data_IF_949043160938
#
_entry.id   IF_949043160938
#
_cell.length_a   1.000
_cell.length_b   1.000
_cell.length_c   1.000
_cell.angle_alpha   90.00
_cell.angle_beta   90.00
_cell.angle_gamma   90.00
#
_symmetry.space_group_name_H-M   'P 1'
#
loop_
_entity.id
_entity.type
_entity.pdbx_description
1 polymer ?
#
# COMPACT_ATOMS: atom_id res chain seq x y z
N UNK A 1 18.35 4.81 -20.61
CA UNK A 1 17.47 3.65 -19.70
C UNK A 1 16.25 3.60 -20.39
N UNK A 2 15.62 4.68 -19.70
CA UNK A 2 14.00 4.85 -20.03
C UNK A 2 13.32 4.53 -21.10
N UNK A 3 13.52 4.61 -22.23
CA UNK A 3 13.32 4.62 -23.43
C UNK A 3 13.45 2.48 -23.65
N UNK A 4 14.57 1.50 -22.96
CA UNK A 4 14.67 0.39 -23.05
C UNK A 4 14.17 -0.46 -22.27
N UNK A 5 13.83 0.54 -20.83
CA UNK A 5 12.25 0.11 -19.58
C UNK A 5 11.44 -0.24 -20.80
N UNK A 6 11.04 1.23 -21.45
CA UNK A 6 9.71 0.76 -21.41
C UNK A 6 9.51 -0.27 -23.20
N UNK A 7 10.39 -0.54 -23.75
CA UNK A 7 10.87 -1.24 -25.20
C UNK A 7 10.73 -2.70 -24.38
N UNK A 8 10.63 -3.16 -22.91
CA UNK A 8 11.00 -4.58 -22.45
C UNK A 8 9.81 -4.37 -21.45
N UNK A 9 9.40 -3.69 -21.08
CA UNK A 9 7.79 -3.56 -20.72
C UNK A 9 6.78 -4.00 -21.92
N UNK A 10 7.07 -3.48 -22.71
CA UNK A 10 6.09 -3.95 -23.90
C UNK A 10 6.30 -5.43 -24.74
N UNK A 11 7.31 -5.83 -23.93
CA UNK A 11 7.44 -7.28 -24.98
C UNK A 11 7.16 -8.39 -23.48
N UNK A 12 7.89 -7.93 -22.26
CA UNK A 12 8.13 -8.52 -21.23
C UNK A 12 7.30 -8.27 -19.99
N UNK A 13 6.10 -7.83 -20.10
CA UNK A 13 5.89 -7.46 -18.51
C UNK A 13 6.16 -8.28 -17.67
N UNK A 14 5.54 -9.28 -17.36
CA UNK A 14 5.24 -10.26 -16.71
C UNK A 14 6.67 -10.71 -15.96
N UNK A 15 7.92 -10.10 -16.47
CA UNK A 15 8.92 -10.13 -15.85
C UNK A 15 8.94 -9.12 -14.94
N UNK A 16 8.58 -8.19 -14.32
CA UNK A 16 9.02 -7.01 -13.68
C UNK A 16 9.06 -7.09 -12.37
N UNK A 17 8.17 -8.30 -11.88
CA UNK A 17 8.65 -8.35 -10.50
C UNK A 17 9.26 -9.54 -10.12
N UNK A 18 10.25 -10.63 -11.33
CA UNK A 18 10.98 -11.28 -11.27
C UNK A 18 12.17 -10.66 -10.59
N UNK A 19 12.61 -11.90 -9.55
CA UNK A 19 13.68 -11.80 -8.20
C UNK A 19 15.03 -12.12 -8.98
N UNK A 20 16.20 -11.97 -9.13
CA UNK A 20 17.36 -12.33 -9.52
C UNK A 20 17.34 -13.53 -7.88
N UNK A 21 18.29 -14.02 -8.33
CA UNK A 21 19.44 -14.98 -7.16
C UNK A 21 19.14 -14.65 -5.97
N UNK A 22 19.82 -13.18 -6.02
CA UNK A 22 20.06 -12.41 -4.93
C UNK A 22 18.56 -11.97 -3.98
N UNK A 23 17.69 -12.01 -4.71
CA UNK A 23 16.46 -11.57 -4.37
C UNK A 23 15.73 -10.09 -4.62
N UNK A 24 16.44 -9.64 -5.87
CA UNK A 24 16.53 -7.96 -6.00
C UNK A 24 15.29 -8.31 -7.58
N UNK A 25 14.75 -7.57 -6.78
CA UNK A 25 13.61 -7.10 -8.46
C UNK A 25 14.01 -5.89 -9.33
N UNK A 26 13.54 -5.62 -10.79
CA UNK A 26 14.21 -4.39 -10.94
C UNK A 26 13.77 -3.05 -10.64
N UNK A 27 12.48 -3.05 -9.74
CA UNK A 27 12.31 -1.94 -8.70
C UNK A 27 13.36 -1.92 -7.54
N UNK A 28 13.50 -2.55 -6.92
CA UNK A 28 14.88 -2.70 -5.91
C UNK A 28 16.01 -2.68 -6.56
N UNK A 29 16.55 -2.40 -8.02
CA UNK A 29 17.77 -2.12 -8.12
C UNK A 29 17.56 -0.70 -8.90
N UNK A 30 16.04 -0.14 -9.16
CA UNK A 30 16.31 0.88 -9.60
C UNK A 30 16.58 1.99 -8.26
N UNK A 31 15.76 1.90 -7.48
CA UNK A 31 16.06 2.14 -5.79
C UNK A 31 17.74 2.49 -5.73
N UNK A 32 18.01 1.40 -5.39
CA UNK A 32 19.51 1.30 -5.20
C UNK A 32 20.17 2.10 -6.37
N UNK A 33 19.83 2.54 -7.20
CA UNK A 33 21.18 3.41 -7.92
C UNK A 33 20.54 5.12 -8.66
N UNK A 34 19.28 4.82 -7.22
CA UNK A 34 18.40 6.68 -7.70
C UNK A 34 17.77 6.56 -9.08
N UNK A 35 17.44 5.58 -9.77
CA UNK A 35 17.15 6.03 -11.24
C UNK A 35 15.52 6.30 -10.95
N UNK A 36 15.08 7.36 -10.57
CA UNK A 36 13.62 8.10 -10.57
C UNK A 36 13.01 7.42 -11.85
N UNK A 37 13.18 7.84 -12.98
CA UNK A 37 12.22 7.38 -14.20
C UNK A 37 12.02 6.23 -14.53
N UNK A 38 13.20 5.39 -14.40
CA UNK A 38 12.78 3.86 -14.38
C UNK A 38 12.16 3.20 -13.46
N UNK A 39 11.92 4.11 -12.12
CA UNK A 39 10.91 3.35 -10.77
C UNK A 39 9.34 4.09 -11.21
N UNK A 40 9.59 5.35 -11.53
CA UNK A 40 8.26 5.84 -12.33
C UNK A 40 7.66 4.84 -13.24
N UNK A 41 8.59 4.51 -14.31
CA UNK A 41 8.08 3.46 -15.07
C UNK A 41 7.82 2.41 -14.62
N UNK A 42 8.28 1.56 -14.18
CA UNK A 42 8.09 0.10 -13.85
C UNK A 42 6.95 0.11 -12.29
N UNK A 43 6.32 1.24 -11.88
CA UNK A 43 5.25 1.11 -11.14
C UNK A 43 3.96 1.51 -11.79
N UNK A 44 4.03 2.66 -12.67
CA UNK A 44 2.93 3.19 -13.93
C UNK A 44 2.44 2.41 -14.75
N UNK A 45 3.60 1.97 -15.49
CA UNK A 45 3.45 1.07 -16.84
C UNK A 45 3.66 -0.05 -16.87
N UNK A 46 4.88 -0.76 -15.37
CA UNK A 46 4.95 -2.06 -15.61
C UNK A 46 3.51 -2.45 -14.52
N UNK A 47 3.14 -1.76 -13.44
CA UNK A 47 2.25 -2.14 -12.61
C UNK A 47 3.02 -2.96 -12.04
N UNK A 48 4.22 -3.21 -11.37
CA UNK A 48 5.28 -3.95 -10.54
C UNK A 48 4.33 -3.88 -8.74
N UNK A 49 4.33 -4.78 -8.28
CA UNK A 49 4.15 -5.14 -6.55
C UNK A 49 5.19 -3.62 -6.41
N UNK A 50 4.99 -2.39 -5.77
CA UNK A 50 5.70 -1.45 -5.05
C UNK A 50 6.20 -2.30 -3.70
N UNK A 51 5.52 -2.97 -2.81
CA UNK A 51 5.94 -3.65 -1.52
C UNK A 51 6.45 -5.00 -1.68
N UNK A 52 7.00 -5.35 -3.02
CA UNK A 52 7.66 -6.50 -3.47
C UNK A 52 9.04 -6.22 -2.50
N UNK A 53 9.31 -7.57 -1.68
CA UNK A 53 10.63 -7.82 -0.75
C UNK A 53 12.04 -9.06 -1.16
N UNK A 54 12.75 -7.77 -1.12
CA UNK A 54 13.83 -9.09 -1.14
C UNK A 54 14.10 -9.83 -0.58
N UNK A 55 15.06 -10.87 -0.61
CA UNK A 55 16.02 -11.95 0.47
C UNK A 55 15.85 -11.44 1.66
N UNK A 56 16.36 -10.14 1.96
CA UNK A 56 16.09 -9.72 3.43
C UNK A 56 14.93 -8.94 3.56
N UNK A 57 13.93 -9.15 3.04
CA UNK A 57 12.61 -8.84 3.59
C UNK A 57 12.30 -6.87 3.24
N UNK A 58 13.58 -6.83 2.65
CA UNK A 58 13.59 -4.96 2.30
C UNK A 58 12.98 -4.81 1.34
N UNK A 59 12.22 -4.25 1.15
CA UNK A 59 11.45 -2.47 0.22
C UNK A 59 12.04 -1.63 -0.60
N UNK A 60 11.32 -1.41 -1.62
CA UNK A 60 12.44 -0.68 -2.55
C UNK A 60 12.21 1.00 -2.17
N UNK A 61 11.18 1.27 -1.28
CA UNK A 61 11.12 2.11 -0.54
C UNK A 61 12.51 1.85 0.82
N UNK A 62 12.45 1.03 1.19
CA UNK A 62 13.46 0.79 2.54
C UNK A 62 14.98 0.86 1.90
N UNK A 63 15.24 0.49 1.00
CA UNK A 63 16.78 0.64 -0.18
C UNK A 63 16.46 2.38 -0.63
N UNK A 64 15.82 2.74 -0.81
CA UNK A 64 15.89 4.05 -1.13
C UNK A 64 16.19 5.01 -0.20
N UNK A 65 15.78 4.74 1.47
CA UNK A 65 15.80 5.65 2.35
C UNK A 65 17.33 5.24 2.70
N UNK A 66 17.17 3.95 3.00
CA UNK A 66 19.06 3.38 3.36
C UNK A 66 19.75 4.25 2.40
N UNK A 67 19.66 4.93 1.32
CA UNK A 67 20.93 5.23 0.43
C UNK A 67 20.45 6.83 0.93
N UNK A 68 19.32 7.65 1.02
CA UNK A 68 19.25 9.00 0.90
C UNK A 68 18.37 9.76 -0.05
N UNK A 69 17.89 8.59 -1.14
CA UNK A 69 17.39 9.58 -2.38
C UNK A 69 15.86 9.83 -2.06
N UNK A 70 15.86 11.12 -1.39
CA UNK A 70 14.84 11.76 -1.11
C UNK A 70 13.50 12.17 -2.35
N UNK A 71 13.63 11.97 -3.39
CA UNK A 71 12.77 12.61 -4.65
C UNK A 71 12.26 10.99 -5.10
N UNK A 72 13.01 9.93 -5.22
CA UNK A 72 12.64 8.68 -5.40
C UNK A 72 11.70 7.58 -3.77
N UNK A 73 12.35 8.56 -3.15
CA UNK A 73 11.18 7.96 -1.69
C UNK A 73 9.78 8.95 -1.91
N UNK A 74 9.65 10.18 -2.15
CA UNK A 74 8.49 10.83 -2.62
C UNK A 74 7.67 10.02 -3.42
N UNK A 75 8.18 9.56 -4.58
CA UNK A 75 7.72 8.78 -6.04
C UNK A 75 7.08 7.77 -5.08
N UNK A 76 7.89 6.91 -4.38
CA UNK A 76 7.68 5.38 -4.23
C UNK A 76 6.04 5.99 -3.26
N UNK A 77 6.14 6.43 -2.12
CA UNK A 77 5.74 6.80 -1.58
C UNK A 77 3.75 7.77 -1.79
N UNK A 78 4.28 8.21 -3.01
CA UNK A 78 3.41 8.85 -3.88
C UNK A 78 2.35 7.73 -4.36
N UNK A 79 2.71 6.97 -4.33
CA UNK A 79 2.61 5.63 -6.42
C UNK A 79 1.81 4.43 -5.20
N UNK A 80 2.24 4.35 -3.50
CA UNK A 80 1.41 3.92 -2.76
C UNK A 80 2.48 2.88 -1.84
N UNK A 81 3.52 3.00 -1.64
CA UNK A 81 4.69 2.31 -0.94
C UNK A 81 3.83 2.06 0.48
N UNK A 82 3.79 1.38 1.27
CA UNK A 82 4.01 0.80 2.49
C UNK A 82 5.00 1.49 3.29
N UNK A 83 4.71 2.45 4.30
CA UNK A 83 5.75 2.99 4.59
C UNK A 83 6.32 2.17 6.14
N UNK A 84 5.31 1.42 6.66
CA UNK A 84 5.53 0.42 7.89
C UNK A 84 5.83 -1.01 7.23
N UNK A 85 6.10 -1.15 6.20
CA UNK A 85 6.65 -2.58 6.00
C UNK A 85 8.34 -2.98 6.64
N UNK A 86 8.41 -3.79 6.90
CA UNK A 86 9.52 -4.13 8.28
C UNK A 86 10.57 -5.00 6.92
N UNK A 87 11.88 -4.90 7.41
CA UNK A 87 13.15 -5.68 7.04
C UNK A 87 13.12 -7.21 7.80
N UNK A 88 14.11 -8.16 7.62
CA UNK A 88 14.75 -9.02 8.65
C UNK A 88 14.88 -8.55 9.65
N UNK A 89 15.17 -7.60 10.75
CA UNK A 89 15.32 -7.15 11.46
C UNK A 89 14.29 -6.56 12.67
N UNK A 90 12.46 -6.72 11.73
CA UNK A 90 12.30 -5.84 12.17
C UNK A 90 11.76 -4.44 11.91
N UNK A 91 12.72 -3.13 11.53
CA UNK A 91 13.32 -2.58 10.94
C UNK A 91 12.19 -1.86 10.14
N UNK A 92 11.58 -0.60 10.27
CA UNK A 92 10.31 0.05 9.53
C UNK A 92 11.75 1.00 8.64
N UNK A 93 11.01 1.68 7.56
CA UNK A 93 11.62 2.79 6.63
C UNK A 93 12.42 4.19 7.78
N UNK A 94 11.18 4.08 8.56
CA UNK A 94 11.51 5.13 10.00
C UNK A 94 12.66 4.86 10.60
N UNK A 95 12.99 3.58 10.98
CA UNK A 95 14.36 2.82 11.73
C UNK A 95 15.68 3.08 11.05
N UNK A 96 15.08 3.08 9.54
CA UNK A 96 16.27 2.99 8.71
C UNK A 96 16.63 4.61 8.17
N UNK A 97 16.00 5.51 8.31
CA UNK A 97 16.38 6.58 8.03
C UNK A 97 16.90 7.05 9.54
N UNK A 98 16.92 7.09 10.59
CA UNK A 98 17.25 7.24 11.75
C UNK A 98 18.73 6.42 12.34
N UNK A 99 18.77 5.50 12.44
CA UNK A 99 20.12 4.33 11.89
C UNK A 99 21.23 5.10 11.19
N UNK A 100 21.19 5.65 10.41
CA UNK A 100 22.45 5.91 9.80
C UNK A 100 22.76 6.88 9.49
N UNK A 101 24.39 7.29 10.63
CA UNK A 101 25.06 8.65 10.47
C UNK A 101 25.41 9.16 9.24
N UNK A 102 25.85 8.10 8.11
CA UNK A 102 26.21 8.28 6.80
C UNK A 102 25.40 9.36 6.26
N UNK A 103 23.67 9.83 6.67
CA UNK A 103 22.47 10.73 6.41
C UNK A 103 23.34 12.27 6.94
N UNK A 104 23.99 12.20 7.98
CA UNK A 104 24.62 13.69 8.36
C UNK A 104 25.28 14.10 8.00
N UNK A 105 26.25 13.59 6.93
CA UNK A 105 27.38 14.04 6.45
C UNK A 105 27.28 14.64 4.70
N UNK A 106 26.00 15.08 4.66
CA UNK A 106 26.40 16.02 3.58
C UNK A 106 26.53 17.68 3.72
N UNK A 107 27.52 17.79 4.09
CA UNK A 107 27.94 19.78 3.82
C UNK A 107 27.08 20.35 3.02
N UNK A 108 25.88 20.75 3.06
CA UNK A 108 25.64 21.98 2.48
C UNK A 108 26.61 23.26 2.92
N UNK A 109 27.83 22.77 1.81
CA UNK A 109 28.68 23.99 1.84
C UNK A 109 28.21 25.55 1.11
N UNK A 110 28.47 26.41 1.99
CA UNK A 110 27.91 27.79 1.65
C UNK A 110 28.37 28.55 0.62
N UNK A 111 28.11 29.45 -0.06
CA UNK A 111 27.83 30.09 -1.31
C UNK A 111 29.76 30.58 -1.04
N UNK A 112 30.68 30.79 -1.51
CA UNK A 112 31.94 31.38 -1.43
C UNK A 112 32.84 31.57 -2.72
N UNK A 113 32.40 32.62 -3.36
CA UNK A 113 32.42 32.88 -5.17
C UNK A 113 34.06 32.45 -5.31
N UNK A 114 34.43 31.86 -6.38
CA UNK A 114 35.25 32.07 -7.62
C UNK A 114 34.82 32.02 -8.93
N UNK A 115 35.17 32.96 -9.57
CA UNK A 115 35.13 32.88 -11.17
C UNK A 115 35.51 31.73 -12.17
N UNK A 116 35.30 30.79 -12.69
CA UNK A 116 35.53 30.46 -13.35
C UNK A 116 34.29 29.29 -14.06
N UNK A 117 34.13 29.67 -15.70
CA UNK A 117 33.06 29.16 -16.82
C UNK A 117 33.12 27.68 -17.03
N UNK A 118 32.33 27.38 -16.31
CA UNK A 118 31.39 25.75 -16.48
C UNK A 118 29.92 25.55 -16.48
N UNK A 119 29.80 25.17 -17.56
CA UNK A 119 27.72 25.37 -17.49
C UNK A 119 27.41 24.86 -16.09
N UNK A 120 26.10 25.33 -15.67
CA UNK A 120 25.56 24.47 -14.88
C UNK A 120 24.88 23.65 -15.37
N UNK A 121 24.68 22.40 -14.75
CA UNK A 121 24.23 21.09 -15.04
C UNK A 121 22.71 21.35 -14.02
N UNK A 122 21.16 21.33 -14.45
CA UNK A 122 20.05 21.74 -13.52
C UNK A 122 20.05 20.53 -12.60
N UNK A 123 20.03 20.42 -11.58
CA UNK A 123 19.76 19.47 -10.90
C UNK A 123 19.82 19.63 -9.34
N UNK A 124 18.88 20.57 -8.98
CA UNK A 124 18.48 21.37 -7.12
C UNK A 124 17.86 19.65 -6.58
N UNK A 125 18.33 19.09 -6.28
CA UNK A 125 17.31 18.07 -5.75
C UNK A 125 17.55 17.15 -4.35
N UNK A 126 18.25 18.21 -3.40
CA UNK A 126 17.92 18.65 -1.71
C UNK A 126 17.02 19.28 -1.53
N UNK A 127 16.29 19.99 -2.38
CA UNK A 127 15.26 21.64 -2.00
C UNK A 127 14.04 20.60 -2.54
N UNK A 128 13.41 19.87 -3.10
CA UNK A 128 12.00 19.30 -3.12
C UNK A 128 11.40 19.07 -1.58
N UNK A 129 11.75 18.52 -1.30
CA UNK A 129 11.29 17.37 0.42
C UNK A 129 11.05 18.49 1.58
N UNK A 130 13.01 19.27 1.64
CA UNK A 130 12.68 20.09 2.38
C UNK A 130 11.91 21.43 2.56
N UNK A 131 11.41 21.97 1.15
CA UNK A 131 11.07 22.73 0.40
C UNK A 131 9.56 22.63 1.13
N UNK A 132 9.04 21.01 0.86
CA UNK A 132 7.72 20.48 1.41
C UNK A 132 7.42 20.59 2.85
N UNK A 133 8.67 19.85 3.60
CA UNK A 133 8.43 20.20 4.74
C UNK A 133 8.41 21.17 5.22
N UNK A 134 8.89 22.42 4.82
CA UNK A 134 8.90 23.85 5.02
C UNK A 134 7.99 24.57 4.87
N UNK A 135 7.06 24.32 4.04
CA UNK A 135 5.55 24.50 3.99
C UNK A 135 5.11 24.64 4.80
N UNK A 136 4.96 23.05 5.80
CA UNK A 136 4.26 22.93 6.82
C UNK A 136 4.12 23.48 8.00
N UNK A 137 5.36 24.61 7.95
CA UNK A 137 5.22 25.58 9.07
C UNK A 137 5.86 24.86 10.15
N UNK A 138 6.32 23.91 10.56
CA UNK A 138 6.78 23.36 11.41
C UNK A 138 8.65 23.37 11.82
N UNK A 139 9.09 23.98 10.50
CA UNK A 139 10.58 23.50 10.58
C UNK A 139 11.33 24.73 10.94
N UNK A 140 10.93 25.94 11.18
CA UNK A 140 11.46 27.63 11.65
C UNK A 140 12.78 27.18 10.48
N UNK A 141 13.87 27.73 11.51
CA UNK A 141 15.51 28.03 10.73
C UNK A 141 16.03 26.70 11.23
N UNK A 142 15.47 25.73 11.14
CA UNK A 142 16.22 24.69 11.70
C UNK A 142 16.97 23.23 10.35
N UNK A 143 17.96 23.26 10.21
CA UNK A 143 18.77 22.74 9.35
C UNK A 143 18.41 20.96 10.10
N UNK A 144 18.06 20.63 8.71
CA UNK A 144 18.00 19.06 9.13
C UNK A 144 18.84 18.48 8.62
N UNK A 145 19.39 17.18 8.87
CA UNK A 145 20.25 15.93 8.08
C UNK A 145 19.14 15.20 7.27
N UNK A 146 19.53 14.79 6.34
CA UNK A 146 18.84 13.79 4.99
C UNK A 146 17.84 13.23 5.75
N UNK A 147 18.59 12.07 7.01
CA UNK A 147 17.52 11.25 7.48
C UNK A 147 16.35 11.94 8.84
N UNK A 148 16.49 12.62 8.99
CA UNK A 148 15.71 13.19 9.76
C UNK A 148 14.36 14.12 9.03
N UNK A 149 15.08 14.77 7.80
CA UNK A 149 13.85 14.95 6.77
C UNK A 149 13.21 14.09 6.17
N UNK A 150 14.16 12.50 5.98
CA UNK A 150 13.07 11.47 5.61
C UNK A 150 12.54 10.99 7.16
N UNK A 151 13.11 11.15 7.89
CA UNK A 151 12.20 10.47 9.26
C UNK A 151 10.68 11.45 9.19
N UNK A 152 10.74 12.74 9.10
CA UNK A 152 9.84 13.51 9.51
C UNK A 152 8.07 13.57 8.05
N UNK A 153 9.32 13.31 6.89
CA UNK A 153 8.25 12.81 6.04
C UNK A 153 7.52 11.70 6.00
N UNK A 154 8.25 10.50 6.54
CA UNK A 154 7.39 9.14 6.49
C UNK A 154 6.60 9.08 8.08
N UNK A 155 6.83 10.05 9.01
CA UNK A 155 5.84 10.36 9.92
C UNK A 155 4.87 11.14 9.26
N UNK A 156 4.98 11.90 8.68
CA UNK A 156 3.64 13.02 7.35
C UNK A 156 3.16 11.92 6.67
N UNK A 157 3.68 10.66 6.46
CA UNK A 157 3.00 10.09 6.04
C UNK A 157 2.42 8.41 6.03
N UNK A 158 2.37 8.55 7.61
CA UNK A 158 1.55 7.66 8.61
C UNK A 158 2.59 6.65 8.29
N UNK A 159 4.29 6.69 9.27
CA UNK A 159 5.03 5.56 9.53
C UNK A 159 4.65 5.90 11.19
N UNK A 160 3.97 4.50 11.55
CA UNK A 160 4.27 4.29 13.47
C UNK A 160 5.65 4.67 14.05
N UNK A 161 5.66 5.58 14.47
CA UNK A 161 6.74 6.41 15.57
C UNK A 161 7.01 5.07 16.75
N UNK A 162 6.17 4.75 16.95
CA UNK A 162 6.37 3.56 18.37
C UNK A 162 6.14 2.30 18.20
N UNK A 163 6.16 1.60 16.71
CA UNK A 163 6.33 0.02 16.25
C UNK A 163 8.13 -0.06 17.06
N UNK A 164 8.17 -1.32 17.85
CA UNK A 164 9.69 -1.57 18.24
C UNK A 164 10.06 -2.69 17.51
N UNK A 165 11.39 -2.72 17.07
CA UNK A 165 11.88 -3.59 15.55
C UNK A 165 12.33 -4.84 16.75
N UNK A 166 12.99 -6.01 15.83
CA UNK A 166 13.38 -7.48 16.72
C UNK A 166 14.02 -6.51 17.94
N UNK A 167 14.64 -5.92 17.75
CA UNK A 167 15.95 -5.27 18.72
C UNK A 167 15.14 -4.87 20.39
N UNK A 168 13.52 -4.73 20.56
CA UNK A 168 12.77 -4.18 21.33
C UNK A 168 12.98 -2.17 21.00
N UNK A 169 13.28 -1.94 20.38
CA UNK A 169 13.41 -0.32 19.90
C UNK A 169 12.75 0.14 19.22
N UNK A 170 11.99 1.66 19.59
CA UNK A 170 11.16 2.13 18.85
C UNK A 170 11.67 3.26 17.74
N UNK A 171 11.26 3.90 16.43
CA UNK A 171 12.16 5.15 15.48
C UNK A 171 12.14 6.39 17.05
N UNK A 172 11.49 6.45 17.64
CA UNK A 172 11.59 7.69 19.09
C UNK A 172 13.29 6.52 19.77
N UNK A 173 12.90 5.76 20.16
CA UNK A 173 14.38 5.49 20.96
C UNK A 173 15.75 5.55 20.09
N UNK A 174 15.58 5.46 18.79
CA UNK A 174 17.19 5.98 18.44
C UNK A 174 17.17 7.41 18.13
N UNK A 175 16.28 8.26 18.76
CA UNK A 175 16.80 9.74 18.62
C UNK A 175 17.41 10.23 19.79
N UNK A 176 18.52 10.82 19.67
CA UNK A 176 19.16 11.08 20.84
C UNK A 176 18.41 12.39 21.10
N UNK A 177 18.43 13.34 20.40
CA UNK A 177 18.38 14.86 20.21
C UNK A 177 16.48 14.90 20.62
N UNK A 178 16.35 15.43 21.76
CA UNK A 178 14.49 15.99 22.17
C UNK A 178 14.12 16.77 21.32
N UNK A 179 14.43 17.54 20.86
CA UNK A 179 13.95 18.88 19.65
C UNK A 179 13.53 17.73 18.07
N UNK A 180 14.20 16.74 17.49
CA UNK A 180 14.21 15.76 16.76
C UNK A 180 12.99 14.84 17.11
N UNK A 181 12.81 14.41 18.29
CA UNK A 181 11.96 13.72 18.53
C UNK A 181 10.54 14.49 18.66
N UNK A 182 10.08 15.75 19.05
CA UNK A 182 9.29 16.54 19.02
C UNK A 182 8.70 16.92 17.94
N UNK A 183 9.47 17.10 16.90
CA UNK A 183 9.55 16.97 15.54
C UNK A 183 8.60 16.20 14.49
N UNK A 184 9.62 15.14 15.02
CA UNK A 184 8.71 13.90 14.62
C UNK A 184 7.81 13.42 14.92
N UNK A 185 6.90 13.66 15.96
CA UNK A 185 5.79 13.87 16.70
C UNK A 185 4.80 14.82 16.36
N UNK A 186 5.19 16.00 16.21
CA UNK A 186 4.51 16.94 15.04
C UNK A 186 3.99 16.87 14.02
N UNK A 187 4.60 16.28 13.04
CA UNK A 187 4.23 15.51 11.85
C UNK A 187 3.58 14.66 12.16
N UNK A 188 3.83 13.49 12.62
CA UNK A 188 2.85 12.38 13.15
C UNK A 188 1.14 12.88 13.28
N UNK A 189 1.19 13.79 14.35
CA UNK A 189 0.01 14.28 14.51
C UNK A 189 -0.64 15.46 13.83
N UNK A 190 -0.10 16.06 12.74
CA UNK A 190 -0.71 16.49 11.37
C UNK A 190 -1.08 15.87 10.50
N UNK A 191 -0.56 14.51 10.40
CA UNK A 191 -1.07 13.43 9.31
C UNK A 191 -2.16 12.76 10.18
N UNK A 192 -2.25 12.97 11.34
CA UNK A 192 -3.83 12.35 12.56
C UNK A 192 -4.40 12.86 11.77
N UNK A 193 -4.56 14.83 12.17
CA UNK A 193 -5.56 15.88 12.14
C UNK A 193 -6.05 16.18 10.64
N UNK A 194 -4.94 15.58 9.78
CA UNK A 194 -5.73 15.91 8.12
C UNK A 194 -5.95 14.51 7.48
N UNK A 195 -6.24 13.49 8.59
CA UNK A 195 -6.87 12.47 7.84
C UNK A 195 -8.09 12.46 8.45
N UNK A 196 -8.68 13.10 9.72
CA UNK A 196 -9.54 13.84 10.60
C UNK A 196 -10.40 14.21 9.64
N UNK A 197 -9.45 15.38 8.99
CA UNK A 197 -10.08 16.62 8.16
C UNK A 197 -10.98 15.80 7.30
N UNK A 198 -10.00 15.11 6.44
CA UNK A 198 -11.06 14.22 5.31
C UNK A 198 -11.86 13.54 5.35
N UNK A 199 -12.50 13.08 6.72
CA UNK A 199 -13.45 12.51 7.01
C UNK A 199 -14.55 13.30 7.07
N UNK A 200 -14.65 14.61 7.92
CA UNK A 200 -15.29 15.38 8.00
C UNK A 200 -15.77 16.53 7.06
N UNK A 201 -15.08 16.41 5.79
CA UNK A 201 -15.49 17.46 4.74
C UNK A 201 -16.40 16.52 3.60
N UNK A 202 -16.83 15.31 3.66
CA UNK A 202 -17.60 14.88 2.51
C UNK A 202 -16.98 14.85 1.01
N UNK A 203 -15.74 15.08 0.97
CA UNK A 203 -14.71 14.93 -0.24
C UNK A 203 -14.65 13.38 -0.67
N UNK A 204 -15.12 13.19 -1.88
CA UNK A 204 -14.88 11.39 -1.68
C UNK A 204 -13.44 11.31 -1.63
N UNK A 205 -13.13 9.87 -1.22
CA UNK A 205 -11.64 9.62 -1.21
C UNK A 205 -11.18 9.45 -2.94
N UNK A 206 -10.47 10.38 -3.37
CA UNK A 206 -9.47 10.44 -4.17
C UNK A 206 -8.72 9.24 -4.50
N UNK A 207 -8.86 7.65 -4.50
CA UNK A 207 -8.26 7.01 -5.00
C UNK A 207 -6.31 6.64 -4.02
N UNK A 208 -6.60 6.87 -2.48
CA UNK A 208 -5.76 6.89 -1.52
C UNK A 208 -5.97 5.01 -1.03
N UNK A 209 -6.16 4.25 -1.69
CA UNK A 209 -6.09 2.81 -1.19
C UNK A 209 -6.43 2.87 0.30
N UNK A 210 -7.16 1.99 0.78
CA UNK A 210 -7.73 1.94 2.38
C UNK A 210 -6.01 1.09 2.50
N UNK A 211 -5.60 2.45 3.82
CA UNK A 211 -3.81 1.54 4.18
C UNK A 211 -4.48 0.32 5.49
N UNK A 212 -4.62 -0.63 5.35
CA UNK A 212 -5.04 -1.52 5.94
C UNK A 212 -4.05 -1.80 7.48
N UNK A 213 -4.28 -0.97 8.09
CA UNK A 213 -3.30 -1.34 9.42
C UNK A 213 -3.51 -2.00 10.07
N UNK A 214 -2.43 -3.31 10.46
CA UNK A 214 -2.24 -4.04 11.34
C UNK A 214 -1.80 -3.50 12.08
N UNK A 215 -2.54 -2.95 13.25
CA UNK A 215 -1.67 -2.84 14.72
C UNK A 215 -2.21 -3.68 15.65
N UNK A 216 -1.59 -4.22 16.34
CA UNK A 216 -1.13 -5.23 17.89
C UNK A 216 -2.18 -4.38 18.99
N UNK A 217 -2.67 -4.85 19.96
CA UNK A 217 -3.49 -3.95 20.93
C UNK A 217 -2.40 -4.34 22.21
N UNK A 218 -2.10 -3.08 22.63
CA UNK A 218 -1.96 -2.83 24.30
C UNK A 218 -1.35 -1.38 24.74
N UNK A 219 -2.03 -0.48 25.28
CA UNK A 219 -1.94 -0.75 26.77
C UNK A 219 -3.07 0.45 27.25
N UNK A 220 -3.31 0.50 28.47
CA UNK A 220 -4.48 1.20 29.51
C UNK A 220 -4.21 2.53 29.59
N UNK A 221 -4.49 3.90 29.41
CA UNK A 221 -4.98 4.65 30.98
C UNK A 221 -6.17 5.10 30.97
N UNK A 222 -7.08 5.00 31.89
CA UNK A 222 -8.27 5.47 32.21
C UNK A 222 -8.51 6.88 32.73
N UNK A 223 -9.00 8.27 31.89
CA UNK A 223 -9.50 9.37 32.65
C UNK A 223 -10.83 10.04 32.06
N UNK A 224 -11.87 9.67 32.90
CA UNK A 224 -13.29 9.90 32.93
C UNK A 224 -13.54 11.52 32.85
N UNK A 225 -13.83 11.85 31.94
CA UNK A 225 -14.60 12.71 31.99
C UNK A 225 -15.79 12.85 30.25
N UNK A 226 -17.63 13.11 30.93
CA UNK A 226 -17.91 13.25 29.99
C UNK A 226 -18.25 13.72 28.31
N UNK A 227 -17.30 13.67 27.46
CA UNK A 227 -17.46 14.19 26.01
C UNK A 227 -18.16 12.98 25.35
N UNK A 228 -18.60 14.20 24.44
CA UNK A 228 -19.67 13.59 23.32
C UNK A 228 -18.52 12.41 22.71
N UNK A 229 -18.96 11.42 22.54
CA UNK A 229 -18.14 9.99 21.67
C UNK A 229 -18.10 11.16 19.86
N UNK A 230 -16.69 11.05 20.02
CA UNK A 230 -16.00 11.54 18.72
C UNK A 230 -15.85 10.14 17.65
N UNK A 231 -15.82 9.97 16.94
CA UNK A 231 -15.26 8.32 15.81
C UNK A 231 -14.03 8.21 16.82
N UNK A 232 -14.46 6.81 17.25
CA UNK A 232 -13.27 5.84 18.14
C UNK A 232 -13.16 4.65 16.76
N UNK A 233 -12.34 3.78 17.11
CA UNK A 233 -11.95 3.03 16.41
C UNK A 233 -13.05 1.36 16.67
N UNK A 234 -12.87 1.05 15.59
CA UNK A 234 -13.38 -0.54 15.21
C UNK A 234 -13.23 -1.39 16.27
N UNK A 235 -13.07 -2.44 16.91
CA UNK A 235 -12.00 -3.35 17.27
C UNK A 235 -12.53 -4.83 15.97
N UNK A 236 -13.14 -4.20 15.18
CA UNK A 236 -13.06 -5.57 13.69
C UNK A 236 -13.05 -5.41 12.81
N UNK A 237 -13.38 -4.11 12.29
CA UNK A 237 -12.56 -3.48 11.09
C UNK A 237 -11.44 -2.44 11.37
N UNK A 238 -11.28 -2.37 12.25
CA UNK A 238 -9.48 -1.26 12.98
C UNK A 238 -9.80 0.12 12.30
N UNK A 239 -11.40 0.29 11.37
CA UNK A 239 -11.65 1.75 11.03
C UNK A 239 -11.96 2.93 12.24
N UNK A 240 -11.81 4.08 12.03
CA UNK A 240 -12.54 5.50 12.86
C UNK A 240 -13.84 5.34 12.44
N UNK A 241 -14.99 4.94 13.15
CA UNK A 241 -16.39 4.92 12.80
C UNK A 241 -17.15 5.71 13.86
N UNK A 242 -18.56 5.81 13.99
CA UNK A 242 -18.98 6.15 15.46
C UNK A 242 -19.83 5.10 15.75
N UNK A 243 -19.16 4.52 16.49
CA UNK A 243 -19.30 2.91 17.48
C UNK A 243 -20.81 2.58 17.96
N UNK A 244 -21.37 1.73 17.64
CA UNK A 244 -22.54 1.11 17.98
C UNK A 244 -22.81 1.24 20.01
N UNK A 245 -23.77 1.25 20.67
CA UNK A 245 -23.82 0.99 21.71
C UNK A 245 -24.50 -0.11 22.30
N UNK A 246 -23.94 -1.45 23.03
CA UNK A 246 -24.74 -2.58 23.21
C UNK A 246 -25.04 -2.50 24.55
N UNK A 247 -26.27 -3.17 24.58
CA UNK A 247 -27.03 -3.23 25.28
C UNK A 247 -27.03 -4.84 26.02
N UNK A 248 -26.59 -5.34 27.87
CA UNK A 248 -26.84 -4.32 27.85
C UNK A 248 -25.50 -3.77 28.96
N UNK A 249 -24.91 -4.68 28.44
CA UNK A 249 -23.13 -4.02 28.09
C UNK A 249 -22.74 -2.93 28.81
N UNK A 250 -23.25 -1.76 27.97
CA UNK A 250 -22.95 -0.38 27.55
C UNK A 250 -21.45 -0.19 26.87
N UNK A 251 -21.25 -1.43 26.54
CA UNK A 251 -19.65 -1.30 25.21
C UNK A 251 -19.96 -0.66 24.07
N UNK A 252 -19.26 0.14 23.45
CA UNK A 252 -19.03 0.61 22.29
C UNK A 252 -17.83 0.45 21.59
N UNK A 253 -17.89 -0.81 20.58
CA UNK A 253 -16.92 -1.32 20.42
C UNK A 253 -16.68 -2.04 18.32
N UNK A 254 -17.98 -1.48 18.01
CA UNK A 254 -18.06 -1.71 16.45
C UNK A 254 -18.44 -0.45 16.55
N UNK A 255 -18.73 -1.03 14.77
CA UNK A 255 -18.92 0.54 14.00
C UNK A 255 -20.71 -0.06 13.24
N UNK A 256 -21.61 0.45 12.85
CA UNK A 256 -22.43 0.40 12.66
C UNK A 256 -22.66 -1.48 11.76
N UNK A 257 -22.10 -1.35 10.63
CA UNK A 257 -21.61 -2.35 9.62
C UNK A 257 -21.49 -3.69 10.48
N UNK A 258 -20.04 -3.74 11.57
CA UNK A 258 -19.58 -4.67 12.00
C UNK A 258 -20.90 -5.20 13.19
N UNK A 259 -21.51 -4.30 13.74
CA UNK A 259 -22.11 -4.44 15.03
C UNK A 259 -23.57 -5.19 14.20
N UNK A 260 -24.03 -4.89 13.05
CA UNK A 260 -25.24 -5.93 12.35
C UNK A 260 -25.28 -7.17 12.71
N UNK A 261 -24.12 -7.92 12.73
CA UNK A 261 -23.75 -9.76 13.13
C UNK A 261 -23.74 -10.06 14.13
N UNK A 262 -23.77 -9.29 15.09
CA UNK A 262 -22.94 -9.65 16.35
C UNK A 262 -24.22 -10.12 17.43
N UNK A 263 -24.33 -11.16 17.92
CA UNK A 263 -24.77 -11.50 18.80
C UNK A 263 -24.47 -11.03 19.87
N UNK A 264 -23.28 -11.08 20.63
CA UNK A 264 -22.34 -10.75 21.58
C UNK A 264 -21.20 -9.93 21.54
N UNK A 265 -21.11 -9.24 22.84
CA UNK A 265 -20.11 -7.96 22.85
C UNK A 265 -18.83 -9.07 22.80
N UNK A 266 -17.95 -8.68 22.08
CA UNK A 266 -16.56 -8.84 21.88
C UNK A 266 -15.57 -8.69 22.85
N UNK A 267 -15.71 -7.70 23.67
CA UNK A 267 -15.01 -7.24 25.00
C UNK A 267 -15.56 -7.93 26.25
N UNK A 268 -16.67 -8.21 26.76
CA UNK A 268 -17.66 -8.67 27.74
C UNK A 268 -18.26 -9.95 27.86
N UNK A 269 -18.48 -10.97 26.42
CA UNK A 269 -19.11 -12.26 25.82
C UNK A 269 -20.60 -11.88 26.48
N UNK A 270 -21.37 -10.92 26.83
CA UNK A 270 -22.78 -11.26 27.01
C UNK A 270 -23.23 -10.82 26.02
N UNK A 271 -24.37 -10.98 25.61
CA UNK A 271 -25.32 -11.56 24.92
C UNK A 271 -26.08 -9.78 24.82
N UNK A 272 -25.74 -9.70 23.55
CA UNK A 272 -26.55 -8.23 22.56
C UNK A 272 -27.47 -8.32 22.89
N UNK A 273 -28.39 -7.38 23.60
CA UNK A 273 -29.96 -7.66 23.52
C UNK A 273 -30.41 -6.43 22.37
N UNK A 274 -29.54 -5.01 22.20
CA UNK A 274 -30.05 -4.30 21.92
C UNK A 274 -28.74 -3.41 21.65
N UNK A 275 -29.00 -2.29 20.48
CA UNK A 275 -27.59 -1.71 19.25
C UNK A 275 -28.02 -0.60 19.21
N UNK A 276 -27.71 0.40 19.88
CA UNK A 276 -27.94 1.74 19.66
C UNK A 276 -26.91 2.68 19.01
N UNK A 277 -27.57 3.66 18.27
CA UNK A 277 -26.82 4.74 17.05
C UNK A 277 -26.53 5.36 18.42
N UNK A 278 -25.62 6.66 17.87
CA UNK A 278 -25.44 8.02 18.41
C UNK A 278 -26.66 8.81 18.39
N UNK A 279 -27.71 8.65 17.28
CA UNK A 279 -29.03 9.40 17.74
C UNK A 279 -30.10 9.06 18.29
N UNK A 280 -29.83 7.59 19.46
CA UNK A 280 -30.26 6.80 19.69
C UNK A 280 -31.37 5.93 19.20
N UNK A 281 -31.08 5.86 17.47
CA UNK A 281 -32.25 5.21 16.85
C UNK A 281 -31.65 3.17 16.81
N UNK A 282 -32.08 2.26 17.03
CA UNK A 282 -31.97 1.39 17.05
C UNK A 282 -31.47 0.64 15.57
N UNK A 283 -30.14 0.21 15.34
CA UNK A 283 -29.81 -0.76 14.27
C UNK A 283 -30.58 -2.05 14.01
N UNK A 284 -31.14 -2.14 12.88
CA UNK A 284 -31.70 -3.31 13.11
C UNK A 284 -30.90 -4.74 12.90
N UNK A 285 -31.25 -5.60 13.38
CA UNK A 285 -30.62 -6.83 13.25
C UNK A 285 -31.51 -7.23 11.72
N UNK A 286 -29.87 -7.63 11.05
CA UNK A 286 -30.49 -9.00 9.45
C UNK A 286 -31.70 -9.88 9.52
N UNK A 287 -32.54 -10.12 9.07
CA UNK A 287 -33.23 -11.41 8.90
C UNK A 287 -32.35 -12.42 8.30
N UNK A 288 -31.89 -13.55 9.10
CA UNK A 288 -30.81 -14.17 8.72
C UNK A 288 -31.22 -15.37 7.98
N UNK A 289 -32.03 -15.48 7.24
CA UNK A 289 -32.31 -16.21 6.01
C UNK A 289 -32.41 -15.88 4.81
N UNK A 290 -32.81 -15.05 4.57
CA UNK A 290 -32.83 -14.32 3.09
C UNK A 290 -31.60 -13.76 2.43
N UNK A 291 -30.45 -13.33 3.21
CA UNK A 291 -29.32 -13.38 3.03
C UNK A 291 -28.39 -14.16 2.27
N UNK A 292 -28.71 -15.40 3.13
CA UNK A 292 -27.90 -16.49 3.08
C UNK A 292 -28.29 -17.66 1.57
N UNK A 293 -29.45 -17.41 0.88
CA UNK A 293 -30.26 -17.89 -0.28
C UNK A 293 -29.53 -17.01 -1.32
N UNK A 294 -29.54 -15.88 -1.05
CA UNK A 294 -28.79 -14.75 -2.17
C UNK A 294 -27.34 -14.58 -2.02
N UNK A 295 -26.52 -15.20 -1.08
CA UNK A 295 -25.19 -15.51 -1.24
C UNK A 295 -25.10 -16.69 -2.04
N UNK A 296 -25.63 -17.56 -1.36
CA UNK A 296 -25.58 -19.18 -2.10
C UNK A 296 -25.63 -19.48 -3.35
N UNK A 297 -27.05 -18.35 -3.82
CA UNK A 297 -27.33 -17.84 -5.43
C UNK A 297 -25.92 -17.28 -6.07
N UNK A 298 -25.52 -16.19 -5.58
CA UNK A 298 -24.46 -15.64 -6.14
C UNK A 298 -23.15 -16.45 -6.11
N UNK A 299 -23.24 -17.16 -5.17
CA UNK A 299 -21.78 -18.27 -5.27
C UNK A 299 -22.14 -19.22 -6.72
N UNK A 300 -23.21 -19.84 -6.49
CA UNK A 300 -24.18 -20.41 -8.22
C UNK A 300 -23.66 -20.27 -9.33
N UNK A 301 -24.10 -18.97 -8.92
CA UNK A 301 -23.93 -18.24 -10.40
C UNK A 301 -22.12 -17.98 -10.55
N UNK A 302 -21.83 -17.58 -9.79
CA UNK A 302 -20.24 -17.49 -10.07
C UNK A 302 -19.56 -18.72 -10.30
N UNK A 303 -19.38 -19.43 -9.77
CA UNK A 303 -19.11 -21.13 -9.89
C UNK A 303 -19.62 -21.08 -11.55
N UNK A 304 -21.31 -21.49 -11.50
CA UNK A 304 -21.70 -21.53 -13.17
C UNK A 304 -20.99 -21.06 -14.40
N UNK A 305 -20.69 -19.21 -14.13
CA UNK A 305 -20.37 -18.84 -14.91
C UNK A 305 -18.73 -18.78 -15.02
N UNK A 306 -18.26 -19.45 -14.46
CA UNK A 306 -16.68 -19.99 -14.57
C UNK A 306 -16.91 -21.16 -15.04
N UNK A 307 -17.38 -21.87 -14.89
CA UNK A 307 -17.70 -23.01 -15.69
C UNK A 307 -18.00 -22.64 -17.71
N UNK A 308 -18.82 -21.42 -17.55
CA UNK A 308 -19.08 -21.17 -18.88
C UNK A 308 -17.81 -20.89 -19.86
N UNK A 309 -17.12 -19.56 -18.77
CA UNK A 309 -15.54 -19.29 -19.04
C UNK A 309 -14.67 -20.65 -19.33
N UNK A 310 -14.60 -21.19 -18.75
CA UNK A 310 -13.55 -22.72 -19.02
C UNK A 310 -13.89 -23.31 -20.58
N UNK A 311 -15.04 -23.31 -20.52
CA UNK A 311 -15.60 -24.28 -21.74
C UNK A 311 -15.20 -23.26 -22.93
N UNK A 312 -15.01 -21.64 -22.92
CA UNK A 312 -14.75 -20.73 -24.10
C UNK A 312 -13.61 -20.14 -24.18
N UNK A 313 -12.65 -20.58 -22.92
CA UNK A 313 -11.33 -20.08 -23.31
C UNK A 313 -10.44 -20.96 -24.10
N UNK A 314 -9.74 -20.50 -24.66
CA UNK A 314 -8.59 -21.27 -25.35
C UNK A 314 -8.03 -22.14 -24.52
N UNK A 315 -7.34 -23.27 -24.70
CA UNK A 315 -7.13 -24.24 -23.89
C UNK A 315 -5.42 -24.28 -24.09
N UNK A 316 -4.92 -22.87 -25.01
CA UNK A 316 -3.46 -22.88 -25.01
C UNK A 316 -3.12 -21.55 -23.90
N UNK A 317 -3.53 -20.46 -24.33
CA UNK A 317 -3.25 -19.13 -23.68
C UNK A 317 -4.09 -18.85 -22.26
N UNK A 318 -5.18 -19.71 -22.35
CA UNK A 318 -6.54 -19.82 -20.85
C UNK A 318 -6.92 -17.85 -20.95
N UNK A 319 -5.52 -17.18 -21.51
CA UNK A 319 -6.68 -15.38 -21.65
C UNK A 319 -7.54 -15.13 -22.63
N UNK A 320 -7.46 -15.60 -24.13
CA UNK A 320 -8.19 -15.36 -25.09
C UNK A 320 -9.65 -16.52 -25.24
N UNK A 321 -10.48 -16.30 -25.95
CA UNK A 321 -11.69 -17.01 -26.22
C UNK A 321 -11.11 -17.67 -28.13
N UNK A 322 -11.92 -19.01 -27.50
CA UNK A 322 -11.99 -19.87 -28.41
C UNK A 322 -12.87 -18.93 -29.54
N UNK A 323 -11.86 -19.31 -30.90
CA UNK A 323 -12.90 -18.72 -32.14
C UNK A 323 -12.34 -19.14 -33.37
N UNK A 324 -11.62 -20.47 -33.26
CA UNK A 324 -11.68 -21.52 -34.35
C UNK A 324 -11.37 -22.50 -34.20
N UNK A 325 -11.97 -23.59 -34.60
CA UNK A 325 -11.94 -25.11 -34.29
C UNK A 325 -11.11 -25.74 -35.61
N UNK A 326 -10.88 -26.56 -35.33
CA UNK A 326 -9.65 -27.43 -35.92
C UNK A 326 -10.88 -28.89 -36.64
N UNK A 327 -10.23 -29.27 -37.92
CA UNK A 327 -10.94 -30.53 -38.46
C UNK A 327 -11.17 -31.66 -37.12
N UNK A 328 -10.40 -31.88 -36.63
CA UNK A 328 -10.43 -32.97 -35.56
C UNK A 328 -10.65 -32.27 -33.85
N UNK A 329 -12.00 -31.55 -34.06
CA UNK A 329 -12.90 -31.05 -33.30
C UNK A 329 -12.46 -30.18 -31.95
N UNK A 330 -10.83 -30.14 -32.21
CA UNK A 330 -10.04 -29.32 -30.97
C UNK A 330 -10.34 -27.78 -31.84
N UNK A 331 -10.68 -27.11 -30.27
CA UNK A 331 -10.27 -25.84 -30.54
C UNK A 331 -9.26 -24.90 -30.14
N UNK A 332 -9.27 -23.51 -30.24
CA UNK A 332 -8.05 -22.45 -29.76
C UNK A 332 -8.78 -20.45 -29.91
N UNK A 333 -7.99 -19.90 -29.99
CA UNK A 333 -8.05 -18.57 -30.20
C UNK A 333 -7.31 -18.47 -31.33
N UNK A 334 -7.69 -16.92 -32.29
CA UNK A 334 -6.99 -16.70 -33.36
C UNK A 334 -5.29 -16.98 -33.29
N UNK A 335 -4.85 -16.23 -32.26
CA UNK A 335 -3.56 -15.94 -31.96
C UNK A 335 -2.46 -17.11 -31.55
N UNK A 336 -3.36 -17.80 -30.83
CA UNK A 336 -2.30 -19.12 -30.39
C UNK A 336 -2.29 -19.99 -31.73
N UNK A 337 -4.02 -20.44 -32.69
CA UNK A 337 -3.46 -21.37 -33.63
C UNK A 337 -2.85 -20.60 -34.82
N UNK A 338 -2.33 -19.23 -35.71
CA UNK A 338 -1.50 -18.97 -36.04
C UNK A 338 -0.07 -19.16 -36.62
N UNK A 339 0.41 -19.82 -35.37
CA UNK A 339 1.56 -20.71 -35.52
C UNK A 339 1.67 -22.05 -35.31
N UNK A 340 0.38 -22.98 -35.02
CA UNK A 340 0.06 -24.29 -34.78
C UNK A 340 0.14 -24.76 -36.51
N UNK A 341 1.29 -25.93 -36.61
CA UNK A 341 1.04 -27.60 -37.76
C UNK A 341 0.31 -28.58 -37.30
N UNK A 342 0.47 -28.85 -36.09
CA UNK A 342 -0.72 -29.79 -35.15
C UNK A 342 -0.90 -29.57 -34.13
N UNK A 343 -2.22 -30.00 -34.12
CA UNK A 343 -2.93 -29.96 -32.63
C UNK A 343 -2.50 -30.37 -31.31
N UNK A 344 -2.60 -29.40 -30.60
CA UNK A 344 -1.52 -29.85 -29.54
C UNK A 344 -2.31 -30.13 -28.23
N UNK A 345 -3.97 -30.99 -29.00
CA UNK A 345 -5.04 -31.70 -27.61
C UNK A 345 -4.17 -33.32 -28.07
N UNK A 346 -4.81 -33.32 -29.71
CA UNK A 346 -4.98 -34.51 -30.34
C UNK A 346 -3.28 -34.93 -31.30
N UNK A 347 -2.43 -33.75 -31.17
CA UNK A 347 -1.05 -34.31 -32.03
C UNK A 347 -1.30 -34.31 -33.89
N UNK A 348 -3.27 -34.31 -34.04
CA UNK A 348 -2.71 -34.79 -35.86
C UNK A 348 -2.45 -33.29 -36.33
N UNK A 349 -2.12 -33.43 -37.59
CA UNK A 349 -2.02 -32.15 -38.45
C UNK A 349 -3.07 -31.70 -38.61
N UNK A 350 -2.94 -30.14 -38.85
CA UNK A 350 -4.04 -28.94 -39.27
C UNK A 350 -4.59 -28.77 -40.62
N UNK A 351 -5.50 -29.13 -41.14
CA UNK A 351 -5.63 -29.31 -42.50
C UNK A 351 -6.52 -27.93 -42.21
N UNK A 352 -7.57 -27.58 -41.36
CA UNK A 352 -8.33 -26.38 -41.53
C UNK A 352 -8.79 -25.99 -40.51
N UNK A 353 -9.14 -24.95 -40.83
CA UNK A 353 -9.43 -23.77 -39.13
C UNK A 353 -10.75 -23.33 -39.62
N UNK A 354 -11.69 -23.44 -38.83
CA UNK A 354 -13.12 -23.09 -39.04
C UNK A 354 -13.05 -22.03 -37.77
N UNK A 355 -13.47 -20.83 -38.55
CA UNK A 355 -14.19 -19.81 -37.45
C UNK A 355 -15.35 -20.00 -36.95
N UNK A 356 -15.45 -19.60 -35.78
CA UNK A 356 -16.58 -19.61 -35.23
C UNK A 356 -17.50 -18.24 -35.19
N UNK A 357 -18.35 -18.21 -35.66
CA UNK A 357 -19.44 -16.57 -35.72
C UNK A 357 -19.68 -16.70 -34.41
N UNK A 358 -19.56 -15.67 -33.42
CA UNK A 358 -19.74 -14.98 -32.39
C UNK A 358 -21.02 -13.97 -32.87
#
# INVERSE_FOLDING_TARGET
MVQATEKILGRARQLVDVKKEDGFSALHLAALNNHRDVAEILVKEGRCDINIRNNRNQTALQLAVTQGHTDLVQLLVSEGADVNMEDEDGDTAMHVALLRPQLASVMLSPPVGTSSTEEPSEGCSSTSLYCRLSASGLLGNTELSVGAALACFLAQEGADINYANHKGKSPLDLVADSTMMQLIKSFSEKHRLQRMQAITCGQGLSSASLRRVHTTPNTMTNLVLPNLPGPSECLICSELSLLVLFCPCQHSVACEECAHRMKKCIKCQVTITKKIRQDQTEVGCSPGTENSEQHNLLEQLQSRYRQMEERITCPICIDNHIKLVFQCGHASCIDCSAALKTCPICRQTIRERIQLFV
#
